data_IF_526988458685
#
_entry.id   IF_526988458685
#
_cell.length_a   1.000
_cell.length_b   1.000
_cell.length_c   1.000
_cell.angle_alpha   90.00
_cell.angle_beta   90.00
_cell.angle_gamma   90.00
#
_symmetry.space_group_name_H-M   'P 1'
#
loop_
_entity.id
_entity.type
_entity.pdbx_description
1 polymer ?
#
# COMPACT_ATOMS: atom_id res chain seq x y z
N UNK A 1 -62.74 -10.00 -2.14
CA UNK A 1 -61.24 -10.71 -2.44
C UNK A 1 -60.28 -9.89 -3.16
N UNK A 2 -59.45 -8.96 -2.97
CA UNK A 2 -58.61 -7.68 -3.25
C UNK A 2 -57.48 -8.85 -3.91
N UNK A 3 -57.52 -8.69 -5.61
CA UNK A 3 -56.84 -9.83 -6.37
C UNK A 3 -55.54 -9.22 -6.25
N UNK A 4 -54.60 -9.52 -5.55
CA UNK A 4 -53.22 -8.98 -5.50
C UNK A 4 -52.60 -9.18 -6.94
N UNK A 5 -52.26 -7.79 -7.81
CA UNK A 5 -51.66 -8.36 -8.96
C UNK A 5 -50.71 -8.51 -8.78
N UNK A 6 -50.44 -10.13 -8.77
CA UNK A 6 -49.01 -11.21 -9.01
C UNK A 6 -47.86 -10.34 -9.67
N UNK A 7 -48.26 -9.15 -10.49
CA UNK A 7 -47.41 -9.29 -11.69
C UNK A 7 -46.35 -7.77 -10.98
N UNK A 8 -47.13 -7.40 -10.48
CA UNK A 8 -46.82 -5.98 -8.95
C UNK A 8 -45.73 -7.06 -7.80
N UNK A 9 -46.43 -7.66 -7.38
CA UNK A 9 -45.43 -8.93 -6.66
C UNK A 9 -44.61 -9.01 -7.04
N UNK A 10 -44.17 -10.42 -7.70
CA UNK A 10 -42.86 -10.50 -8.81
C UNK A 10 -41.89 -9.81 -9.03
N UNK A 11 -42.46 -8.13 -9.73
CA UNK A 11 -41.57 -7.31 -9.75
C UNK A 11 -40.44 -6.66 -8.52
N UNK A 12 -41.72 -6.44 -7.34
CA UNK A 12 -41.33 -6.07 -6.06
C UNK A 12 -39.71 -6.74 -5.59
N UNK A 13 -40.52 -8.13 -5.10
CA UNK A 13 -39.08 -9.26 -5.13
C UNK A 13 -38.32 -9.54 -6.24
N UNK A 14 -38.13 -9.17 -7.24
CA UNK A 14 -37.18 -9.77 -7.96
C UNK A 14 -36.37 -8.19 -7.99
N UNK A 15 -36.79 -6.53 -7.50
CA UNK A 15 -36.30 -6.00 -6.91
C UNK A 15 -35.37 -5.82 -5.70
N UNK A 16 -36.20 -6.44 -4.76
CA UNK A 16 -35.46 -6.85 -3.32
C UNK A 16 -34.42 -7.99 -3.72
N UNK A 17 -34.50 -8.57 -4.14
CA UNK A 17 -33.26 -9.44 -4.47
C UNK A 17 -32.09 -8.97 -5.66
N UNK A 18 -32.22 -8.20 -6.48
CA UNK A 18 -31.27 -7.55 -6.56
C UNK A 18 -30.58 -6.11 -6.17
N UNK A 19 -31.33 -5.19 -5.12
CA UNK A 19 -30.81 -4.86 -4.11
C UNK A 19 -30.49 -5.79 -3.40
N UNK A 20 -30.16 -6.60 -2.50
CA UNK A 20 -29.76 -7.22 -1.82
C UNK A 20 -28.59 -7.39 -2.27
N UNK A 21 -28.99 -8.10 -3.55
CA UNK A 21 -27.53 -8.72 -4.07
C UNK A 21 -26.31 -7.74 -4.09
N UNK A 22 -26.46 -7.13 -5.04
CA UNK A 22 -25.76 -5.35 -5.26
C UNK A 22 -25.21 -4.96 -3.47
N UNK A 23 -26.41 -4.30 -2.61
CA UNK A 23 -25.50 -4.27 -1.43
C UNK A 23 -24.55 -5.28 -1.01
N UNK A 24 -24.22 -6.50 -0.69
CA UNK A 24 -23.43 -7.52 -0.85
C UNK A 24 -22.14 -6.81 -1.52
N UNK A 25 -22.09 -6.83 -2.76
CA UNK A 25 -21.08 -7.01 -4.29
C UNK A 25 -20.36 -5.22 -3.42
N UNK A 26 -21.02 -4.26 -2.99
CA UNK A 26 -20.56 -3.30 -2.73
C UNK A 26 -20.19 -2.96 -1.58
N UNK A 27 -20.49 -3.77 -0.17
CA UNK A 27 -19.78 -4.35 1.09
C UNK A 27 -18.72 -5.15 0.83
N UNK A 28 -18.54 -5.96 0.02
CA UNK A 28 -17.36 -6.54 -0.60
C UNK A 28 -16.03 -5.70 -1.34
N UNK A 29 -16.82 -5.14 -2.24
CA UNK A 29 -15.88 -3.84 -2.24
C UNK A 29 -14.86 -3.16 -1.71
N UNK A 30 -15.94 -2.37 -1.15
CA UNK A 30 -15.68 -1.71 0.45
C UNK A 30 -14.06 -2.01 1.13
N UNK A 31 -14.55 -3.68 1.61
CA UNK A 31 -13.59 -4.22 2.38
C UNK A 31 -12.15 -4.74 1.28
N UNK A 32 -12.23 -5.28 -0.11
CA UNK A 32 -11.06 -5.28 -0.71
C UNK A 32 -9.89 -4.58 -1.12
N UNK A 33 -10.44 -3.04 -0.82
CA UNK A 33 -10.25 -1.90 -1.09
C UNK A 33 -8.89 -1.57 -0.11
N UNK A 34 -9.07 -1.91 1.50
CA UNK A 34 -7.59 -2.05 2.15
C UNK A 34 -6.68 -3.00 2.27
N UNK A 35 -7.09 -4.07 1.92
CA UNK A 35 -5.66 -4.62 1.42
C UNK A 35 -5.12 -4.36 0.22
N UNK A 36 -5.88 -4.25 -0.57
CA UNK A 36 -5.22 -3.74 -2.11
C UNK A 36 -4.60 -2.56 -1.68
N UNK A 37 -4.66 -1.77 -1.44
CA UNK A 37 -4.00 -0.35 -0.62
C UNK A 37 -2.48 -0.85 0.07
N UNK A 38 -2.94 -1.50 0.97
CA UNK A 38 -1.90 -1.89 1.65
C UNK A 38 -0.56 -2.89 0.83
N UNK A 39 -1.20 -3.45 0.26
CA UNK A 39 -0.10 -4.49 -0.49
C UNK A 39 0.32 -3.96 -1.79
N UNK A 40 -0.12 -2.71 -2.11
CA UNK A 40 0.39 -1.83 -3.56
C UNK A 40 1.54 -1.26 -3.12
N UNK A 41 1.27 -0.48 -1.83
CA UNK A 41 2.42 0.44 -0.80
C UNK A 41 3.66 -0.46 -0.35
N UNK A 42 3.32 -1.34 0.26
CA UNK A 42 3.92 -2.69 0.58
C UNK A 42 4.83 -3.20 -0.49
N UNK A 43 4.18 -3.48 -1.58
CA UNK A 43 5.09 -3.97 -2.81
C UNK A 43 5.85 -3.10 -3.22
N UNK A 44 5.58 -1.55 -3.52
CA UNK A 44 6.20 -0.07 -4.22
C UNK A 44 7.31 0.34 -3.45
N UNK A 45 7.18 -0.51 -2.15
CA UNK A 45 8.16 0.31 -1.17
C UNK A 45 9.90 -0.63 -0.94
N UNK A 46 8.96 -1.95 -1.46
CA UNK A 46 10.02 -3.08 -1.66
C UNK A 46 10.81 -2.73 -3.13
N UNK A 47 9.80 -2.92 -3.55
CA UNK A 47 10.74 -2.34 -5.17
C UNK A 47 11.65 -1.40 -5.23
N UNK A 48 10.94 -0.37 -4.84
CA UNK A 48 11.52 1.03 -4.89
C UNK A 48 12.85 0.84 -4.10
N UNK A 49 13.57 0.08 -2.91
CA UNK A 49 13.90 0.15 -2.26
C UNK A 49 15.01 -0.86 -2.86
N UNK A 50 14.34 -2.31 -3.10
CA UNK A 50 15.41 -3.37 -3.97
C UNK A 50 16.73 -2.40 -5.21
N UNK A 51 15.55 -2.06 -5.84
CA UNK A 51 15.93 -1.27 -7.36
C UNK A 51 17.51 -0.09 -6.82
N UNK A 52 17.03 0.67 -6.10
CA UNK A 52 18.07 1.40 -5.49
C UNK A 52 19.44 1.30 -4.81
N UNK A 53 18.90 0.10 -4.00
CA UNK A 53 20.06 -0.62 -2.92
C UNK A 53 20.29 -1.05 -4.04
N UNK A 54 20.23 -1.97 -5.13
CA UNK A 54 20.59 -2.60 -6.11
C UNK A 54 21.58 -1.86 -6.67
N UNK A 55 21.30 -0.61 -7.25
CA UNK A 55 22.06 0.96 -7.78
C UNK A 55 23.13 1.05 -6.84
N UNK A 56 22.92 1.69 -5.90
CA UNK A 56 24.09 1.66 -5.09
C UNK A 56 25.23 0.68 -4.89
N UNK A 57 24.67 -0.70 -4.97
CA UNK A 57 25.52 -1.54 -4.73
C UNK A 57 26.67 -1.66 -6.39
N UNK A 58 26.15 -1.63 -7.72
CA UNK A 58 26.52 -1.22 -8.72
C UNK A 58 27.32 0.08 -9.05
N UNK A 59 27.10 1.35 -8.27
CA UNK A 59 27.92 2.39 -8.93
C UNK A 59 29.44 2.70 -7.41
N UNK A 60 28.73 1.65 -6.49
CA UNK A 60 30.25 1.71 -5.65
C UNK A 60 30.64 -0.10 -5.03
N UNK A 61 31.66 -0.09 -6.19
CA UNK A 61 31.88 -1.23 -5.79
C UNK A 61 32.81 -1.49 -4.27
N UNK A 62 33.04 -0.79 -3.45
CA UNK A 62 33.88 -0.81 -2.39
C UNK A 62 32.64 -1.62 -1.15
N UNK A 63 31.50 -0.79 -1.09
CA UNK A 63 30.65 -0.66 -0.60
C UNK A 63 29.91 -2.72 -0.40
N UNK A 64 29.24 -3.16 0.70
CA UNK A 64 28.73 -4.22 0.90
C UNK A 64 27.38 -4.12 0.18
N UNK A 65 27.26 -5.64 -0.98
CA UNK A 65 26.00 -5.34 -1.74
C UNK A 65 24.69 -5.17 -0.35
N UNK A 66 23.79 -4.04 -1.01
CA UNK A 66 22.36 -4.17 0.20
C UNK A 66 21.28 -4.81 -0.53
N UNK A 67 20.71 -5.66 0.12
CA UNK A 67 19.62 -6.63 -0.21
C UNK A 67 18.75 -5.77 0.77
N UNK A 68 17.20 -5.91 0.30
CA UNK A 68 16.44 -5.75 1.23
C UNK A 68 15.92 -7.35 1.27
N UNK A 69 15.61 -7.72 3.00
CA UNK A 69 15.77 -9.04 3.46
C UNK A 69 14.40 -8.80 3.46
N UNK A 70 13.47 -8.36 4.15
CA UNK A 70 12.01 -8.24 4.35
C UNK A 70 11.55 -6.59 4.54
N UNK A 71 10.28 -6.66 4.16
CA UNK A 71 9.51 -5.49 4.68
C UNK A 71 8.15 -5.78 5.29
N UNK A 72 8.14 -5.45 6.99
CA UNK A 72 7.27 -5.84 7.88
C UNK A 72 6.19 -4.38 7.81
N UNK A 73 4.78 -4.73 7.71
CA UNK A 73 4.00 -3.95 8.57
C UNK A 73 3.22 -4.05 9.51
N UNK A 74 3.43 -2.59 10.40
CA UNK A 74 2.65 -3.49 11.82
C UNK A 74 1.77 -1.72 12.12
N UNK A 75 0.77 -2.26 12.69
CA UNK A 75 -0.54 -1.35 12.98
C UNK A 75 -1.66 -1.41 12.49
N UNK A 76 -2.54 -0.75 12.68
CA UNK A 76 -4.05 -0.91 12.36
C UNK A 76 -4.33 0.31 10.79
N UNK A 77 -4.78 1.60 12.18
CA UNK A 77 -4.71 2.94 11.28
C UNK A 77 -3.74 3.25 10.93
N UNK A 78 -2.91 3.33 11.41
CA UNK A 78 -1.66 3.80 11.87
C UNK A 78 -0.76 3.05 11.32
N UNK A 79 -0.19 2.85 9.66
CA UNK A 79 0.64 1.78 9.58
C UNK A 79 2.07 1.92 9.18
N UNK A 80 2.90 1.54 10.15
CA UNK A 80 4.55 1.49 10.08
C UNK A 80 4.81 0.72 8.84
N UNK A 81 5.67 0.82 8.10
CA UNK A 81 6.05 -0.45 6.96
C UNK A 81 7.55 0.34 6.96
N UNK A 82 8.29 -1.13 7.61
CA UNK A 82 9.47 -1.20 7.88
C UNK A 82 10.53 -2.36 7.22
N UNK A 83 10.88 -1.35 6.34
CA UNK A 83 11.84 -1.88 5.17
C UNK A 83 13.42 -2.46 5.96
N UNK A 84 13.70 -4.03 5.89
CA UNK A 84 14.97 -4.47 6.29
C UNK A 84 15.72 -4.39 5.39
N UNK A 85 17.05 -3.81 5.91
CA UNK A 85 18.28 -4.30 4.93
C UNK A 85 19.22 -4.57 5.40
N UNK A 86 19.99 -5.89 4.13
CA UNK A 86 20.99 -6.59 4.62
C UNK A 86 22.16 -5.83 5.33
N UNK A 87 22.22 -4.90 5.05
CA UNK A 87 23.28 -3.58 5.86
C UNK A 87 22.90 -2.91 6.33
N UNK A 88 22.65 -2.60 7.83
CA UNK A 88 22.33 -1.36 8.99
C UNK A 88 23.55 -0.27 8.55
N UNK A 89 24.55 -0.46 8.52
CA UNK A 89 25.62 0.72 8.08
C UNK A 89 25.72 1.70 7.41
N UNK A 90 24.20 2.02 6.29
CA UNK A 90 24.42 2.89 5.92
C UNK A 90 24.90 4.05 6.18
N UNK A 91 25.27 4.91 5.42
CA UNK A 91 25.07 6.48 5.65
C UNK A 91 24.35 6.98 5.35
N UNK A 92 23.87 8.50 5.94
CA UNK A 92 22.73 9.00 5.78
C UNK A 92 22.48 9.45 4.21
N UNK A 93 22.96 9.84 3.57
CA UNK A 93 23.25 10.05 2.27
C UNK A 93 22.56 8.54 1.71
N UNK A 94 23.23 7.57 1.24
CA UNK A 94 22.41 5.77 1.27
C UNK A 94 21.18 5.80 1.91
N UNK A 95 21.08 5.73 2.48
CA UNK A 95 19.52 5.87 3.15
C UNK A 95 18.83 6.64 2.86
N UNK A 96 18.82 7.71 2.49
CA UNK A 96 18.44 9.21 1.81
C UNK A 96 17.97 8.63 0.09
N UNK A 97 19.10 8.04 -0.28
CA UNK A 97 18.98 7.69 -1.80
C UNK A 97 18.01 7.05 -2.09
N UNK A 98 18.07 5.81 -1.32
CA UNK A 98 16.93 3.92 -1.02
C UNK A 98 15.46 4.98 -0.20
N UNK A 99 15.11 5.80 0.11
CA UNK A 99 13.63 6.35 0.68
C UNK A 99 13.76 7.18 -0.43
N UNK A 100 14.21 7.56 -1.23
CA UNK A 100 13.91 8.91 -2.58
C UNK A 100 13.48 7.50 -3.86
N UNK A 101 14.38 6.79 -3.92
CA UNK A 101 13.64 5.38 -5.26
C UNK A 101 12.38 4.69 -4.38
N UNK A 102 12.38 4.44 -2.87
CA UNK A 102 10.79 3.88 -2.46
C UNK A 102 10.13 5.21 -2.89
N UNK A 103 10.00 6.40 -2.58
CA UNK A 103 9.08 7.76 -3.33
C UNK A 103 8.90 7.30 -4.54
N UNK A 104 9.77 7.01 -5.05
CA UNK A 104 9.56 7.61 -6.64
C UNK A 104 8.74 6.09 -6.77
N UNK A 105 8.54 4.79 -6.45
CA UNK A 105 8.61 3.44 -6.61
C UNK A 105 6.52 3.93 -6.13
N UNK A 106 6.57 4.36 -5.13
CA UNK A 106 5.06 4.45 -4.59
C UNK A 106 4.34 5.81 -5.39
N UNK A 107 4.92 7.00 -5.62
CA UNK A 107 4.43 8.05 -6.06
C UNK A 107 3.68 7.29 -7.69
N UNK A 108 5.01 6.35 -8.96
CA UNK A 108 4.55 5.38 -10.00
C UNK A 108 3.14 4.93 -9.71
N UNK A 109 2.90 4.15 -8.58
CA UNK A 109 1.30 3.54 -7.77
C UNK A 109 0.53 4.54 -7.85
N UNK A 110 0.71 5.96 -7.97
CA UNK A 110 -0.17 6.81 -7.67
C UNK A 110 -0.52 7.36 -6.16
N UNK A 111 0.46 6.73 -5.39
CA UNK A 111 0.09 7.72 -3.88
C UNK A 111 0.98 8.72 -3.84
N UNK A 112 0.63 10.06 -3.08
CA UNK A 112 1.36 10.90 -2.95
C UNK A 112 2.25 10.71 -1.15
N UNK A 113 3.11 11.13 -2.04
CA UNK A 113 3.79 11.02 -0.91
C UNK A 113 4.77 11.97 -0.24
N UNK A 114 4.26 12.59 1.44
CA UNK A 114 5.22 13.27 2.32
C UNK A 114 6.26 13.18 2.11
N UNK A 115 8.00 13.88 2.46
CA UNK A 115 9.23 12.99 2.82
C UNK A 115 9.13 14.16 4.05
N UNK A 116 8.94 13.99 5.08
CA UNK A 116 9.40 14.47 6.50
C UNK A 116 11.04 14.53 6.28
N UNK A 117 12.00 15.17 6.56
CA UNK A 117 12.74 15.51 6.58
C UNK A 117 13.51 14.68 7.96
N UNK A 118 13.85 13.89 7.36
CA UNK A 118 14.26 12.65 8.85
C UNK A 118 13.53 10.95 8.33
N UNK A 119 14.85 10.46 7.66
CA UNK A 119 14.74 8.98 7.53
C UNK A 119 13.50 8.05 7.19
N UNK A 120 12.72 9.10 6.62
CA UNK A 120 10.96 8.09 6.72
C UNK A 120 10.43 9.05 5.91
N UNK A 121 9.15 8.25 5.57
CA UNK A 121 8.50 8.98 4.20
C UNK A 121 7.15 8.90 5.12
N UNK A 122 5.95 10.10 4.71
CA UNK A 122 4.60 9.55 5.41
C UNK A 122 4.03 9.67 3.99
N UNK A 123 2.70 8.99 3.85
CA UNK A 123 1.87 8.79 3.04
C UNK A 123 0.68 9.12 3.89
N UNK A 124 -0.42 10.11 3.38
CA UNK A 124 -2.04 10.32 3.92
C UNK A 124 -2.76 9.57 2.89
N UNK A 125 -3.74 8.61 3.01
CA UNK A 125 -4.37 8.22 2.20
C UNK A 125 -5.99 8.36 2.75
N UNK A 126 -7.27 8.21 1.64
CA UNK A 126 -8.68 8.38 2.42
C UNK A 126 -9.08 7.74 4.29
N UNK A 127 -7.66 6.15 3.60
CA UNK A 127 -8.37 4.90 5.03
C UNK A 127 -7.10 5.06 5.89
N UNK A 128 -5.84 5.15 5.75
CA UNK A 128 -4.69 4.84 6.57
C UNK A 128 -3.45 6.33 6.35
N UNK A 129 -2.99 6.21 7.86
CA UNK A 129 -1.76 7.04 7.85
C UNK A 129 -0.61 6.02 7.34
N UNK A 130 0.04 6.43 6.48
CA UNK A 130 1.27 5.04 6.47
C UNK A 130 2.70 6.01 6.76
N UNK A 131 3.73 5.51 7.66
CA UNK A 131 5.13 5.75 8.02
C UNK A 131 6.00 4.55 7.41
N UNK A 132 6.75 4.85 6.38
CA UNK A 132 7.73 4.23 5.84
C UNK A 132 9.38 4.54 6.66
N UNK A 133 9.98 3.53 7.08
CA UNK A 133 10.97 3.60 7.67
C UNK A 133 12.13 2.31 7.27
N UNK A 134 13.79 2.94 6.95
CA UNK A 134 14.65 1.87 6.68
C UNK A 134 15.20 1.18 8.25
N UNK A 135 15.55 -0.35 8.13
CA UNK A 135 15.54 -0.20 9.34
C UNK A 135 17.12 -1.38 9.23
#
# INVERSE_FOLDING_TARGET
MINMDSRGQLSAEYILIVGIVLLVILLIAFLATDQTEQNSIATAARIGAANTSAEIGILNTTTRPIRVTKVDMTGGTNITITIFLSNTDLSSEQKQTILTGVQQAIENEGFTVQNNAGNSLTIDTLKHDYLIKLS
#
